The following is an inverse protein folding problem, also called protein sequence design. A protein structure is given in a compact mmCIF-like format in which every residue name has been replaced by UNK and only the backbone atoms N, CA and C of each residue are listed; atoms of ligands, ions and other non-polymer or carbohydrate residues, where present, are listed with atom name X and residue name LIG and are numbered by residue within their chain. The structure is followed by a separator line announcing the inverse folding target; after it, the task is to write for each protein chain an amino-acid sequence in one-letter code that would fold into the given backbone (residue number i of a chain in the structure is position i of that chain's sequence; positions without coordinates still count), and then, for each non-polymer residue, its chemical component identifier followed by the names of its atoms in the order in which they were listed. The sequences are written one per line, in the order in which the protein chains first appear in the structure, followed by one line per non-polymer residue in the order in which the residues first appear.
data_IF_118740131057
#
_entry.id   IF_118740131057
#
_cell.length_a   1.000
_cell.length_b   1.000
_cell.length_c   1.000
_cell.angle_alpha   90.00
_cell.angle_beta   90.00
_cell.angle_gamma   90.00
#
_symmetry.space_group_name_H-M   'P 1'
#
loop_
_entity.id
_entity.type
_entity.pdbx_description
1 polymer ?
#
# COMPACT_ATOMS: atom_id res chain seq x y z
N UNK A 1 -32.17 -9.66 -52.38
CA UNK A 1 -32.36 -9.30 -50.94
C UNK A 1 -32.41 -10.80 -50.09
N UNK A 2 -31.03 -11.24 -49.22
CA UNK A 2 -31.22 -11.97 -48.22
C UNK A 2 -30.50 -11.37 -47.06
N UNK A 3 -31.37 -11.36 -46.43
CA UNK A 3 -30.98 -11.00 -44.64
C UNK A 3 -30.27 -12.64 -43.69
N UNK A 4 -29.26 -12.10 -43.24
CA UNK A 4 -28.86 -13.58 -42.80
C UNK A 4 -28.85 -12.59 -41.30
N UNK A 5 -29.91 -13.39 -40.71
CA UNK A 5 -30.24 -13.38 -39.31
C UNK A 5 -28.79 -13.97 -38.71
N UNK A 6 -28.23 -13.00 -38.00
CA UNK A 6 -27.03 -14.07 -36.56
C UNK A 6 -28.27 -14.12 -35.36
N UNK A 7 -27.90 -15.25 -35.56
CA UNK A 7 -28.78 -15.90 -34.06
C UNK A 7 -27.84 -15.87 -32.60
N UNK A 8 -28.02 -15.84 -31.92
CA UNK A 8 -27.69 -15.25 -30.31
C UNK A 8 -26.83 -16.40 -30.06
N UNK A 9 -27.32 -17.73 -30.53
CA UNK A 9 -26.21 -19.00 -30.34
C UNK A 9 -24.79 -18.79 -30.99
N UNK A 10 -25.07 -18.23 -32.17
CA UNK A 10 -23.84 -18.19 -33.50
C UNK A 10 -22.66 -17.25 -32.84
N UNK A 11 -23.11 -16.11 -32.11
CA UNK A 11 -22.43 -15.29 -31.45
C UNK A 11 -21.62 -15.78 -30.01
N UNK A 12 -22.47 -16.39 -29.35
CA UNK A 12 -21.67 -17.27 -28.00
C UNK A 12 -20.22 -17.95 -28.87
N UNK A 13 -20.69 -18.70 -29.78
CA UNK A 13 -19.92 -19.77 -29.81
C UNK A 13 -18.91 -19.09 -30.67
N UNK A 14 -18.86 -17.61 -31.41
CA UNK A 14 -17.70 -17.14 -31.87
C UNK A 14 -17.10 -16.15 -30.79
N UNK A 15 -17.81 -16.04 -29.99
CA UNK A 15 -16.89 -14.95 -29.10
C UNK A 15 -16.51 -15.32 -27.66
N UNK A 16 -16.55 -17.22 -27.54
CA UNK A 16 -15.96 -17.89 -27.08
C UNK A 16 -14.10 -18.13 -27.84
N UNK A 17 -14.56 -18.31 -29.04
CA UNK A 17 -13.48 -19.16 -29.58
C UNK A 17 -12.08 -17.68 -29.73
N UNK A 18 -12.62 -16.53 -29.39
CA UNK A 18 -11.18 -15.40 -29.82
C UNK A 18 -11.10 -15.05 -28.37
N UNK A 19 -11.59 -15.24 -27.11
CA UNK A 19 -10.86 -14.90 -25.86
C UNK A 19 -10.47 -15.88 -25.64
N UNK A 20 -10.15 -16.74 -25.48
CA UNK A 20 -9.42 -18.14 -24.44
C UNK A 20 -8.64 -18.39 -25.28
N UNK A 21 -7.94 -18.54 -27.02
CA UNK A 21 -6.60 -18.80 -27.46
C UNK A 21 -4.99 -17.60 -27.02
N UNK A 22 -5.93 -16.25 -26.45
CA UNK A 22 -4.61 -15.57 -26.12
C UNK A 22 -4.38 -15.73 -24.93
N UNK A 23 -4.65 -16.66 -23.85
CA UNK A 23 -4.33 -17.36 -22.68
C UNK A 23 -3.65 -18.10 -22.61
N UNK A 24 -3.30 -18.93 -23.38
CA UNK A 24 -2.72 -20.66 -23.19
C UNK A 24 -1.44 -20.78 -23.68
N UNK A 25 -0.88 -19.71 -24.07
CA UNK A 25 1.19 -19.64 -24.58
C UNK A 25 1.84 -18.66 -23.46
N UNK A 26 1.55 -18.91 -22.45
CA UNK A 26 2.59 -18.38 -21.69
C UNK A 26 3.30 -19.33 -20.87
N UNK A 27 4.39 -19.81 -21.99
CA UNK A 27 5.64 -20.70 -21.51
C UNK A 27 6.83 -19.64 -22.13
N UNK A 28 7.59 -19.11 -21.04
CA UNK A 28 8.73 -18.57 -21.16
C UNK A 28 9.71 -17.74 -21.75
N UNK A 29 9.11 -16.76 -21.83
CA UNK A 29 10.17 -15.58 -21.82
C UNK A 29 9.99 -14.56 -20.79
N UNK A 30 11.03 -13.60 -20.36
CA UNK A 30 10.91 -12.67 -19.52
C UNK A 30 10.03 -11.59 -20.07
N UNK A 31 10.60 -11.26 -21.58
CA UNK A 31 10.50 -10.46 -22.12
C UNK A 31 8.43 -10.33 -22.47
N UNK A 32 8.02 -11.52 -22.51
CA UNK A 32 6.66 -11.55 -23.02
C UNK A 32 6.11 -11.40 -21.25
N UNK A 33 6.68 -11.83 -20.13
CA UNK A 33 5.92 -11.70 -18.95
C UNK A 33 5.83 -10.19 -18.50
N UNK A 34 7.53 -9.20 -19.19
CA UNK A 34 7.09 -7.33 -18.81
C UNK A 34 5.81 -7.09 -19.58
N UNK A 35 5.89 -7.26 -20.72
CA UNK A 35 5.27 -7.02 -21.81
C UNK A 35 3.71 -7.11 -21.67
N UNK A 36 3.09 -8.89 -20.83
CA UNK A 36 1.84 -9.03 -20.48
C UNK A 36 1.43 -7.90 -19.12
N UNK A 37 2.41 -8.42 -18.60
CA UNK A 37 2.76 -7.57 -17.00
C UNK A 37 1.92 -5.80 -16.96
N UNK A 38 2.81 -5.26 -18.15
CA UNK A 38 2.86 -3.47 -18.50
C UNK A 38 1.40 -3.78 -19.32
N UNK A 39 0.75 -4.17 -19.76
CA UNK A 39 -0.41 -4.06 -20.56
C UNK A 39 -1.70 -4.84 -19.43
N UNK A 40 -1.47 -5.51 -18.81
CA UNK A 40 -2.60 -6.21 -17.51
C UNK A 40 -2.66 -5.27 -16.65
N UNK A 41 -1.51 -5.05 -15.85
CA UNK A 41 -1.37 -3.63 -15.14
C UNK A 41 -2.49 -2.67 -14.41
N UNK A 42 -2.44 -1.92 -16.08
CA UNK A 42 -3.77 -0.60 -16.14
C UNK A 42 -5.24 -1.33 -15.89
N UNK A 43 -5.45 -2.83 -16.29
CA UNK A 43 -6.45 -3.46 -15.98
C UNK A 43 -6.93 -4.16 -14.68
N UNK A 44 -5.47 -4.65 -14.38
CA UNK A 44 -5.76 -5.45 -13.32
C UNK A 44 -6.30 -4.31 -12.05
N UNK A 45 -5.47 -3.02 -12.33
CA UNK A 45 -4.99 -1.57 -11.21
C UNK A 45 -6.95 -1.34 -11.18
N UNK A 46 -7.37 -0.97 -12.11
CA UNK A 46 -9.13 -0.55 -12.52
C UNK A 46 -9.86 -1.58 -11.79
N UNK A 47 -9.97 -2.96 -12.01
CA UNK A 47 -10.51 -3.96 -11.71
C UNK A 47 -10.65 -3.87 -10.10
N UNK A 48 -9.36 -4.31 -9.55
CA UNK A 48 -8.97 -4.06 -7.81
C UNK A 48 -9.68 -3.06 -7.49
N UNK A 49 -9.79 -1.93 -8.27
CA UNK A 49 -9.68 -0.66 -7.37
C UNK A 49 -11.91 -1.24 -7.72
N UNK A 50 -12.13 -1.49 -8.25
CA UNK A 50 -13.65 -1.36 -8.82
C UNK A 50 -14.13 -2.90 -7.57
N UNK A 51 -13.53 -3.64 -7.32
CA UNK A 51 -13.66 -4.95 -6.72
C UNK A 51 -13.40 -4.17 -5.10
N UNK A 52 -12.20 -4.09 -4.94
CA UNK A 52 -11.65 -3.56 -3.24
C UNK A 52 -12.80 -2.27 -3.25
N UNK A 53 -13.71 -3.02 -1.98
CA UNK A 53 -14.39 -2.14 -1.08
C UNK A 53 -13.78 -1.36 -0.45
N UNK A 54 -13.30 0.01 -0.58
CA UNK A 54 -12.23 0.70 -0.21
C UNK A 54 -12.21 1.11 1.20
N UNK A 55 -12.78 0.87 2.08
CA UNK A 55 -13.51 1.06 3.55
C UNK A 55 -13.55 -0.19 4.22
N UNK A 56 -14.05 -1.24 3.24
CA UNK A 56 -14.45 -2.70 4.18
C UNK A 56 -13.14 -3.02 4.64
N UNK A 57 -13.22 -3.31 6.34
CA UNK A 57 -12.15 -3.84 7.20
C UNK A 57 -11.91 -5.10 6.93
N UNK A 58 -10.94 -5.42 6.77
CA UNK A 58 -10.43 -7.41 6.98
C UNK A 58 -10.20 -7.84 8.35
N UNK A 59 -10.85 -8.72 8.41
CA UNK A 59 -11.12 -9.68 9.63
C UNK A 59 -9.65 -9.57 10.81
N UNK A 60 -9.58 -9.21 11.68
CA UNK A 60 -8.41 -8.97 12.80
C UNK A 60 -8.37 -10.39 13.00
N UNK A 61 -7.28 -10.82 13.69
CA UNK A 61 -6.78 -11.81 14.34
C UNK A 61 -6.81 -11.68 15.80
N UNK A 62 -7.14 -12.85 16.67
CA UNK A 62 -6.87 -12.98 17.89
C UNK A 62 -5.26 -12.47 18.34
N UNK A 63 -5.64 -12.32 19.87
CA UNK A 63 -4.28 -11.99 20.60
C UNK A 63 -3.21 -13.21 20.89
N UNK A 64 -4.38 -14.06 20.55
CA UNK A 64 -3.07 -15.26 20.59
C UNK A 64 -2.72 -16.18 19.40
N UNK A 65 -3.19 -15.70 18.46
CA UNK A 65 -2.70 -15.51 17.13
C UNK A 65 -1.13 -15.26 16.51
N UNK A 66 -0.76 -13.97 17.78
CA UNK A 66 0.47 -12.93 17.14
C UNK A 66 1.62 -13.84 17.13
N UNK A 67 2.81 -13.73 15.91
CA UNK A 67 3.67 -14.32 15.74
C UNK A 67 4.90 -13.69 15.90
N UNK A 68 5.55 -13.54 17.46
CA UNK A 68 5.95 -12.65 17.73
C UNK A 68 7.24 -12.58 16.78
N UNK A 69 7.91 -14.05 16.85
CA UNK A 69 9.45 -13.97 16.08
C UNK A 69 9.16 -14.46 14.92
N UNK A 70 8.24 -13.76 14.06
CA UNK A 70 7.87 -14.67 12.86
C UNK A 70 7.96 -13.30 11.81
N UNK A 71 8.11 -11.97 12.27
CA UNK A 71 8.12 -10.60 11.35
C UNK A 71 9.89 -10.34 11.33
N UNK A 72 10.43 -11.37 9.90
CA UNK A 72 11.61 -10.86 9.41
C UNK A 72 11.91 -9.58 8.91
N UNK A 73 13.03 -8.62 9.60
CA UNK A 73 13.46 -7.54 9.46
C UNK A 73 14.16 -7.90 7.73
N UNK A 74 13.25 -6.65 6.94
CA UNK A 74 13.57 -6.39 5.86
C UNK A 74 13.84 -5.11 5.38
N UNK A 75 15.26 -4.52 5.06
CA UNK A 75 15.68 -3.23 4.74
C UNK A 75 16.25 -3.09 3.59
N UNK A 76 16.02 -1.72 3.13
CA UNK A 76 16.54 -1.47 1.19
C UNK A 76 17.75 -1.15 1.55
N UNK A 77 18.09 -1.13 2.71
CA UNK A 77 19.53 -0.64 3.12
C UNK A 77 19.56 -0.56 4.68
N UNK A 78 19.91 0.62 5.57
CA UNK A 78 20.43 0.09 7.03
C UNK A 78 19.71 0.85 7.72
N UNK A 79 19.31 0.71 8.49
CA UNK A 79 18.31 1.38 10.03
C UNK A 79 19.01 2.07 10.40
N UNK A 80 18.50 3.83 10.00
CA UNK A 80 18.88 4.72 10.29
C UNK A 80 19.23 4.93 11.68
N UNK A 81 19.67 6.40 11.93
CA UNK A 81 19.86 6.27 13.34
C UNK A 81 18.87 8.02 12.94
N UNK A 82 17.61 7.93 14.42
CA UNK A 82 16.88 9.00 14.20
C UNK A 82 16.88 9.67 15.53
N UNK A 83 16.92 10.48 16.01
CA UNK A 83 17.09 11.93 16.93
C UNK A 83 15.44 12.14 16.99
N UNK A 84 15.22 11.66 18.32
CA UNK A 84 13.79 11.90 18.54
C UNK A 84 13.47 13.00 18.55
N UNK A 85 14.20 13.97 19.20
CA UNK A 85 13.30 15.02 19.62
C UNK A 85 13.46 16.03 18.07
N UNK A 86 14.27 15.55 17.52
CA UNK A 86 14.28 16.32 15.60
C UNK A 86 13.35 16.08 15.21
N UNK A 87 12.84 14.40 15.13
CA UNK A 87 12.00 14.08 14.60
C UNK A 87 11.03 14.49 13.81
N UNK A 88 10.22 14.88 12.79
CA UNK A 88 8.79 15.10 12.44
C UNK A 88 8.64 14.62 11.31
N UNK A 89 7.46 14.45 11.61
CA UNK A 89 6.56 13.49 10.17
C UNK A 89 5.75 15.31 9.52
N UNK A 90 6.04 15.07 8.76
CA UNK A 90 5.66 16.24 7.22
C UNK A 90 4.31 15.64 6.61
N UNK A 91 3.44 16.74 7.13
CA UNK A 91 2.52 16.21 5.63
C UNK A 91 2.19 17.47 4.69
N UNK A 92 2.21 16.66 3.26
CA UNK A 92 2.55 18.65 2.84
C UNK A 92 2.00 18.48 1.21
N UNK A 93 2.39 19.02 -0.05
CA UNK A 93 1.47 18.92 -0.85
C UNK A 93 0.48 19.42 -1.27
N UNK A 94 -0.66 18.89 -1.93
CA UNK A 94 -2.00 19.22 -1.90
C UNK A 94 -2.96 19.65 -1.25
N UNK A 95 -2.31 20.00 -0.14
CA UNK A 95 -3.11 20.31 1.79
C UNK A 95 -3.02 22.11 1.85
N UNK A 96 -4.26 22.22 2.57
CA UNK A 96 -4.82 23.62 2.95
C UNK A 96 -3.79 24.26 4.19
N UNK A 97 -3.26 23.08 4.93
CA UNK A 97 -3.30 23.18 6.31
C UNK A 97 -1.62 22.26 6.83
N UNK A 98 -0.85 22.61 6.18
CA UNK A 98 0.93 21.62 5.68
C UNK A 98 0.91 21.20 7.80
N UNK A 99 1.37 20.32 7.75
CA UNK A 99 1.69 20.01 8.93
C UNK A 99 3.05 19.56 9.10
N UNK A 100 3.94 19.99 10.31
CA UNK A 100 5.35 19.07 10.87
C UNK A 100 5.09 18.74 12.44
N UNK A 101 4.45 17.44 12.28
CA UNK A 101 4.47 16.35 13.78
C UNK A 101 5.77 16.04 14.54
N UNK A 102 5.43 16.25 15.69
CA UNK A 102 6.51 15.59 16.82
C UNK A 102 6.05 14.20 17.09
N UNK A 103 6.60 13.30 17.59
CA UNK A 103 6.38 12.32 17.86
C UNK A 103 5.36 12.34 19.46
N UNK A 104 5.46 13.53 20.00
CA UNK A 104 4.42 13.58 21.30
C UNK A 104 3.33 14.23 20.73
N UNK A 105 3.21 15.25 19.57
CA UNK A 105 1.91 15.49 18.73
C UNK A 105 1.49 14.69 18.53
N UNK A 106 1.82 13.20 17.71
CA UNK A 106 1.46 11.90 17.08
C UNK A 106 0.99 11.32 18.32
N UNK A 107 1.62 11.39 19.65
CA UNK A 107 1.00 10.13 20.38
C UNK A 107 0.31 10.41 20.96
N UNK A 108 -0.36 12.52 20.35
CA UNK A 108 -1.64 13.51 21.45
C UNK A 108 -3.08 12.65 21.01
N UNK A 109 -2.71 11.77 19.41
CA UNK A 109 -3.93 11.79 18.90
C UNK A 109 -4.36 10.06 19.55
N UNK A 110 -5.69 10.01 19.21
CA UNK A 110 -6.19 8.55 19.65
C UNK A 110 -5.41 7.48 18.68
N UNK A 111 -5.07 6.63 20.12
CA UNK A 111 -4.40 5.11 19.68
C UNK A 111 -5.32 4.32 19.11
N UNK A 112 -4.73 3.45 18.09
CA UNK A 112 -5.52 2.90 17.25
C UNK A 112 -4.68 1.57 17.21
N UNK A 113 -4.88 0.37 17.34
CA UNK A 113 -4.53 -1.02 17.63
C UNK A 113 -5.01 -1.97 16.58
N UNK A 114 -4.46 -2.99 15.88
CA UNK A 114 -5.58 -3.89 15.08
C UNK A 114 -4.34 -5.03 15.07
N UNK A 115 -4.91 -6.05 14.70
CA UNK A 115 -3.66 -7.68 14.74
C UNK A 115 -4.00 -7.97 13.13
N UNK A 116 -3.00 -7.41 12.61
CA UNK A 116 -3.21 -8.00 11.03
C UNK A 116 -2.01 -8.96 10.33
N UNK A 117 -2.00 -9.66 9.87
CA UNK A 117 -1.06 -10.23 9.06
C UNK A 117 -0.35 -9.07 7.76
N UNK A 118 0.94 -9.21 8.65
CA UNK A 118 2.01 -8.56 7.27
C UNK A 118 2.29 -9.81 6.49
N UNK A 119 2.07 -9.72 5.06
CA UNK A 119 2.39 -9.95 4.33
C UNK A 119 3.63 -9.64 3.32
N UNK A 120 4.72 -10.56 2.93
CA UNK A 120 6.07 -10.30 2.05
C UNK A 120 5.86 -10.72 1.07
N UNK A 121 5.94 -10.03 -0.55
CA UNK A 121 6.16 -10.19 -1.27
C UNK A 121 7.16 -11.83 -1.96
N UNK A 122 8.58 -11.66 -0.63
CA UNK A 122 8.82 -12.97 -0.43
C UNK A 122 8.73 -14.51 -0.25
N UNK A 123 7.56 -14.29 0.14
CA UNK A 123 6.48 -15.49 0.37
C UNK A 123 6.43 -15.96 2.05
N UNK A 124 6.99 -14.96 2.57
CA UNK A 124 6.45 -15.32 3.95
C UNK A 124 5.72 -13.90 4.58
N UNK A 125 5.03 -13.92 5.94
CA UNK A 125 3.96 -13.32 6.61
C UNK A 125 4.02 -14.09 8.05
N UNK A 126 3.52 -12.72 8.99
CA UNK A 126 3.72 -12.84 10.54
C UNK A 126 2.27 -12.61 10.64
N UNK A 127 1.47 -12.29 11.82
CA UNK A 127 0.70 -11.86 12.25
C UNK A 127 1.06 -10.74 13.51
N UNK A 128 1.01 -10.07 13.37
CA UNK A 128 1.20 -9.03 14.26
C UNK A 128 0.56 -7.86 14.85
N UNK A 129 0.52 -6.68 16.27
CA UNK A 129 -0.33 -6.28 16.69
C UNK A 129 0.50 -4.69 16.24
N UNK A 130 -0.24 -4.16 15.73
CA UNK A 130 0.13 -2.60 15.26
C UNK A 130 -0.65 -1.76 16.37
N UNK A 131 0.09 -0.66 17.06
CA UNK A 131 -0.70 0.20 17.24
C UNK A 131 0.43 1.32 17.05
N UNK A 132 -1.24 2.73 16.65
CA UNK A 132 -0.27 4.05 16.67
C UNK A 132 -1.76 4.83 16.09
N UNK A 133 -1.80 5.64 15.16
CA UNK A 133 -2.29 6.37 14.52
C UNK A 133 -3.08 5.85 13.22
N UNK A 134 -4.27 6.14 12.89
CA UNK A 134 -5.08 6.00 11.57
C UNK A 134 -4.22 7.02 10.60
N UNK A 135 -3.96 6.76 9.53
CA UNK A 135 -3.30 7.85 8.40
C UNK A 135 -4.33 8.88 7.79
N UNK A 136 -5.68 8.15 7.97
CA UNK A 136 -6.41 9.18 7.36
C UNK A 136 -6.28 10.71 8.34
N UNK A 137 -6.54 10.50 10.11
CA UNK A 137 -6.55 11.52 10.74
C UNK A 137 -5.84 12.53 10.49
N UNK A 138 -4.35 12.07 10.48
CA UNK A 138 -3.37 12.57 10.14
C UNK A 138 -3.78 13.49 8.87
N UNK A 139 -4.12 12.47 7.63
CA UNK A 139 -4.51 13.43 6.41
C UNK A 139 -5.75 14.40 6.77
N UNK A 140 -6.99 14.50 7.26
CA UNK A 140 -7.89 14.73 7.56
C UNK A 140 -7.31 16.15 8.17
N UNK A 141 -6.33 16.44 9.45
CA UNK A 141 -5.70 17.58 9.84
C UNK A 141 -5.30 18.24 8.87
N UNK A 142 -4.64 18.25 7.90
CA UNK A 142 -3.91 18.63 6.99
C UNK A 142 -4.95 19.17 5.73
N UNK A 143 -6.15 18.83 5.81
CA UNK A 143 -7.61 19.27 4.89
C UNK A 143 -7.25 19.22 3.53
N UNK A 144 -6.80 17.74 3.00
CA UNK A 144 -6.37 17.79 1.69
C UNK A 144 -7.19 18.82 1.01
N UNK A 145 -6.81 18.87 -0.51
CA UNK A 145 -7.80 19.29 -1.75
C UNK A 145 -8.53 18.18 -2.07
N UNK A 146 -9.45 18.57 -3.14
CA UNK A 146 -10.24 17.41 -3.54
C UNK A 146 -9.75 16.95 -4.34
N UNK A 147 -8.90 17.22 -5.03
CA UNK A 147 -8.07 17.09 -6.14
C UNK A 147 -7.24 15.78 -5.77
N UNK A 148 -6.98 16.16 -4.38
CA UNK A 148 -5.67 14.80 -4.31
C UNK A 148 -6.14 13.62 -4.37
N UNK A 149 -5.76 12.34 -4.94
CA UNK A 149 -5.82 11.04 -5.36
C UNK A 149 -4.14 9.78 -4.88
N UNK A 150 -3.84 10.68 -4.63
CA UNK A 150 -2.07 9.79 -4.20
C UNK A 150 -1.45 10.23 -2.93
N UNK A 151 -1.02 9.46 -1.94
CA UNK A 151 0.13 9.81 -1.14
C UNK A 151 1.30 9.36 -1.11
N UNK A 152 2.77 10.05 -1.14
CA UNK A 152 4.15 9.39 -1.37
C UNK A 152 4.82 9.80 0.06
N UNK A 153 5.52 8.76 0.52
CA UNK A 153 6.05 8.71 1.55
C UNK A 153 7.83 8.48 1.28
N UNK A 154 8.37 9.47 2.24
CA UNK A 154 9.39 9.22 2.49
C UNK A 154 10.06 9.10 3.97
N UNK A 155 11.39 8.00 4.12
CA UNK A 155 11.97 7.63 4.69
C UNK A 155 12.75 8.01 5.31
N UNK A 156 13.29 7.76 6.67
CA UNK A 156 14.97 8.63 7.11
C UNK A 156 16.31 8.01 6.35
N UNK A 157 16.34 6.40 5.72
CA UNK A 157 16.87 5.78 4.61
C UNK A 157 16.67 5.74 3.55
N UNK A 158 15.94 6.72 3.15
CA UNK A 158 15.64 7.03 1.35
C UNK A 158 14.99 6.20 1.34
N UNK A 159 14.02 5.38 1.55
CA UNK A 159 13.02 4.71 0.66
C UNK A 159 12.12 5.86 0.47
N UNK A 160 11.88 5.61 -0.67
CA UNK A 160 10.22 6.18 -0.92
C UNK A 160 9.60 5.32 -1.67
N UNK A 161 8.22 5.81 -1.61
CA UNK A 161 6.44 5.24 -1.82
C UNK A 161 5.72 5.93 -2.52
N UNK A 162 4.59 5.39 -3.28
CA UNK A 162 3.17 6.20 -3.42
C UNK A 162 2.47 5.24 -3.21
N UNK A 163 1.10 5.39 -2.65
CA UNK A 163 -0.55 4.80 -2.12
C UNK A 163 -1.46 5.55 -3.12
N UNK A 164 -2.36 4.98 -3.71
CA UNK A 164 -3.51 5.56 -4.12
C UNK A 164 -4.20 6.76 -2.67
N UNK A 165 -4.90 7.21 -2.69
CA UNK A 165 -5.61 7.83 -1.37
C UNK A 165 -6.47 7.26 -0.74
N UNK A 166 -7.17 6.27 -1.48
CA UNK A 166 -8.09 5.68 -0.81
C UNK A 166 -7.21 4.28 -0.15
N UNK A 167 -6.48 3.49 -0.30
CA UNK A 167 -6.11 2.92 0.61
C UNK A 167 -5.17 3.61 1.72
N UNK A 168 -4.40 4.94 1.35
CA UNK A 168 -3.96 5.57 2.76
C UNK A 168 -5.17 5.98 3.64
N UNK A 169 -6.47 6.48 3.33
CA UNK A 169 -7.45 6.44 3.59
C UNK A 169 -8.54 5.48 4.58
N UNK A 170 -7.74 4.35 4.32
CA UNK A 170 -8.40 2.64 4.75
C UNK A 170 -8.54 2.69 6.05
N UNK A 171 -9.61 2.28 6.72
CA UNK A 171 -9.47 2.31 8.38
C UNK A 171 -8.80 1.71 9.32
N UNK A 172 -7.97 0.58 8.60
CA UNK A 172 -6.42 -0.52 8.72
C UNK A 172 -5.40 -0.19 8.44
N UNK A 173 -5.23 1.31 7.56
CA UNK A 173 -3.91 1.95 7.31
C UNK A 173 -3.87 3.04 8.58
N UNK A 174 -2.64 2.20 9.45
CA UNK A 174 -1.81 3.21 10.41
C UNK A 174 -0.61 3.41 10.11
N UNK A 175 0.07 4.46 10.92
CA UNK A 175 1.08 4.93 11.36
C UNK A 175 1.64 4.70 12.36
N UNK A 176 2.11 3.28 12.71
CA UNK A 176 2.33 2.57 13.63
C UNK A 176 3.85 2.99 14.47
N UNK A 177 3.71 3.02 15.46
CA UNK A 177 4.53 3.39 17.09
C UNK A 177 4.85 2.40 18.04
N UNK A 178 3.99 1.63 18.03
CA UNK A 178 3.97 0.47 18.74
C UNK A 178 3.72 -1.19 17.76
N UNK A 179 4.36 -1.98 18.47
CA UNK A 179 4.37 -3.57 17.83
C UNK A 179 4.18 -4.69 18.85
N UNK A 180 3.16 -5.14 18.91
CA UNK A 180 2.67 -6.53 20.25
C UNK A 180 2.66 -5.99 21.37
N UNK A 181 1.71 -4.42 21.31
CA UNK A 181 1.71 -3.92 22.76
C UNK A 181 2.77 -3.09 23.31
N UNK A 182 4.05 -2.97 23.04
CA UNK A 182 5.35 -2.23 23.33
C UNK A 182 5.59 -1.53 22.24
N UNK A 183 6.54 -0.30 22.33
CA UNK A 183 7.11 0.42 21.76
C UNK A 183 8.08 -0.40 20.57
N UNK A 184 7.92 0.59 19.46
CA UNK A 184 8.16 -0.47 17.93
C UNK A 184 9.64 -0.44 17.92
N UNK A 185 10.49 -1.57 17.70
CA UNK A 185 12.01 -1.27 17.57
C UNK A 185 12.35 -1.15 16.12
N UNK A 186 13.85 -0.09 16.76
CA UNK A 186 13.88 0.71 15.46
C UNK A 186 14.43 0.00 14.45
N UNK A 187 14.69 -1.47 14.09
CA UNK A 187 14.80 -2.18 12.73
C UNK A 187 13.36 -2.66 12.24
N UNK A 188 12.51 -2.37 13.44
CA UNK A 188 11.14 -2.11 12.46
C UNK A 188 10.23 -1.23 12.00
N UNK A 189 11.24 -0.16 12.18
CA UNK A 189 10.90 1.28 11.74
C UNK A 189 10.64 2.58 12.68
N UNK A 190 10.83 2.11 13.56
CA UNK A 190 10.76 3.63 15.06
C UNK A 190 11.66 4.66 14.49
N UNK A 191 10.49 5.36 14.65
CA UNK A 191 9.52 5.96 15.53
C UNK A 191 8.41 5.52 15.22
N UNK A 192 8.30 5.50 13.72
CA UNK A 192 6.63 6.01 12.76
C UNK A 192 7.31 4.97 11.69
N UNK A 193 6.19 4.21 11.21
CA UNK A 193 5.89 3.26 10.13
C UNK A 193 4.89 3.17 9.38
N UNK A 194 3.92 3.07 8.23
CA UNK A 194 2.95 2.42 7.78
C UNK A 194 2.90 0.77 8.73
N UNK A 195 1.82 0.91 8.24
CA UNK A 195 1.47 -0.71 8.98
C UNK A 195 -0.18 -0.75 8.41
N UNK A 196 -1.05 -1.71 7.25
CA UNK A 196 -1.82 -2.36 6.86
C UNK A 196 -2.22 -3.63 6.77
N UNK A 197 -3.55 -3.81 6.68
CA UNK A 197 -3.88 -5.44 6.11
C UNK A 197 -3.84 -5.56 4.47
N UNK A 198 -4.03 -4.30 3.37
CA UNK A 198 -4.48 -4.47 2.21
C UNK A 198 -3.11 -4.21 1.54
N UNK A 199 -2.09 -3.77 1.73
CA UNK A 199 -0.70 -3.88 1.03
C UNK A 199 0.23 -4.88 1.24
N UNK A 200 1.03 -5.60 0.01
CA UNK A 200 2.09 -5.78 0.57
C UNK A 200 2.89 -5.39 1.26
N UNK A 201 3.79 -6.31 1.87
CA UNK A 201 4.84 -5.76 2.95
C UNK A 201 6.12 -4.45 2.49
N UNK A 202 6.29 -4.46 1.33
CA UNK A 202 7.52 -3.52 0.69
C UNK A 202 6.69 -2.22 0.73
N UNK A 203 5.52 -2.01 0.26
CA UNK A 203 5.03 -0.97 0.33
C UNK A 203 4.53 -0.25 1.55
N UNK A 204 5.21 -0.77 3.04
CA UNK A 204 4.52 -0.49 4.08
C UNK A 204 6.20 0.04 4.64
N UNK A 205 6.08 1.27 4.06
CA UNK A 205 7.52 2.23 4.58
C UNK A 205 7.50 2.17 5.81
N UNK A 206 9.17 2.04 6.66
CA UNK A 206 9.03 2.03 7.36
C UNK A 206 9.99 3.73 7.49
N UNK A 207 10.22 3.98 9.15
CA UNK A 207 11.47 5.27 9.24
C UNK A 207 10.41 5.85 8.81
N UNK A 208 9.32 6.30 8.46
CA UNK A 208 8.21 7.55 7.54
C UNK A 208 8.38 8.90 8.33
N UNK A 209 9.42 9.79 7.30
CA UNK A 209 9.40 11.19 8.23
C UNK A 209 8.43 12.12 6.51
N UNK A 210 8.01 12.20 5.78
CA UNK A 210 7.39 12.46 5.21
C UNK A 210 5.70 11.90 4.39
N UNK A 211 4.73 12.69 4.02
CA UNK A 211 3.31 12.09 3.17
C UNK A 211 3.19 13.30 2.67
N UNK A 212 3.25 13.26 1.57
CA UNK A 212 3.24 14.17 0.52
C UNK A 212 1.98 14.09 -0.48
N UNK A 213 0.74 15.14 -0.47
CA UNK A 213 -0.30 14.55 -1.00
C UNK A 213 -0.34 15.42 -2.46
N UNK A 214 -1.08 14.32 -3.37
CA UNK A 214 -1.01 14.85 -4.77
C UNK A 214 -2.03 14.41 -5.36
N UNK A 215 -2.51 15.12 -6.97
CA UNK A 215 -3.50 14.86 -7.50
C UNK A 215 -2.96 13.90 -8.91
N UNK A 216 -1.50 14.08 -9.08
CA UNK A 216 -1.21 13.20 -9.77
C UNK A 216 0.06 12.08 -9.45
N UNK A 217 -0.07 11.08 -10.68
CA UNK A 217 1.22 10.24 -10.07
C UNK A 217 2.35 10.57 -10.87
N UNK A 218 3.11 10.45 -9.83
CA UNK A 218 4.27 10.59 -10.52
C UNK A 218 5.23 10.02 -11.47
N UNK A 219 6.21 9.77 -12.50
CA UNK A 219 7.28 8.72 -13.38
C UNK A 219 8.01 7.98 -11.85
N UNK A 220 8.50 8.72 -10.91
CA UNK A 220 8.68 7.92 -9.87
C UNK A 220 8.11 7.35 -8.60
N UNK A 221 7.39 6.27 -9.07
CA UNK A 221 6.36 5.62 -7.97
C UNK A 221 6.36 5.35 -6.90
N UNK A 222 7.82 4.50 -6.68
CA UNK A 222 8.38 3.73 -5.33
C UNK A 222 9.33 2.96 -6.03
N UNK A 223 10.12 2.89 -4.29
CA UNK A 223 11.72 2.15 -4.58
C UNK A 223 11.67 0.81 -5.86
N UNK A 224 10.42 0.04 -5.28
CA UNK A 224 10.63 -1.87 -6.02
C UNK A 224 9.80 -1.28 -7.16
N UNK A 225 8.88 -0.48 -7.21
CA UNK A 225 7.92 -0.44 -8.49
C UNK A 225 8.48 0.52 -9.71
N UNK A 226 9.83 1.40 -9.55
CA UNK A 226 10.88 1.85 -10.32
C UNK A 226 11.95 0.87 -10.92
N UNK A 227 11.52 -0.60 -10.32
CA UNK A 227 12.71 -1.57 -10.70
C UNK A 227 11.35 -2.82 -11.44
N UNK A 228 10.29 -2.41 -11.43
CA UNK A 228 9.49 -3.72 -11.95
C UNK A 228 7.88 -4.18 -10.90
N UNK A 229 8.18 -3.82 -10.08
CA UNK A 229 7.35 -4.54 -9.06
C UNK A 229 6.11 -3.89 -9.72
N UNK A 230 5.05 -4.60 -9.45
CA UNK A 230 3.33 -3.98 -8.99
C UNK A 230 3.35 -2.80 -8.52
N UNK A 231 2.54 -1.95 -9.43
CA UNK A 231 2.41 -0.51 -8.27
C UNK A 231 0.89 -0.58 -6.94
N UNK A 232 0.49 -1.29 -7.65
CA UNK A 232 -0.76 -1.02 -6.32
C UNK A 232 -0.70 -2.46 -5.02
N UNK A 233 -0.11 -3.27 -5.22
CA UNK A 233 0.34 -4.35 -4.61
C UNK A 233 -0.90 -4.49 -3.45
N UNK A 234 -2.15 -5.07 -3.59
CA UNK A 234 -3.13 -4.96 -2.83
C UNK A 234 -3.11 -6.32 -2.29
N UNK A 235 -3.75 -6.83 -1.52
CA UNK A 235 -4.18 -8.01 -0.28
C UNK A 235 -5.41 -8.63 -0.69
#
# INVERSE_FOLDING_TARGET
MNNHEFTRRRFLQLSGLSSMSLLLGGCGTPIFADLVGKLSEPLNQKFEELIFQPQKPVPEFLPNQIEPNKLIINSFKSTPVIDLAKYRLIVDGEVNHPLSLSMADIQALPLTSMIIRHVCVEGWAAIVQWGGIRLREIIALSQPKSSVKYAYFKSADGYYESWDIASALHPQTLLAYQKNGAALPVENGAPLRLASPIKLGYKQSKWVTRVTLTSELSTVKGYWEDLGYEWFAGL
#
